data_IF_127369268825
#
_entry.id   IF_127369268825
#
_cell.length_a   1.000
_cell.length_b   1.000
_cell.length_c   1.000
_cell.angle_alpha   90.00
_cell.angle_beta   90.00
_cell.angle_gamma   90.00
#
_symmetry.space_group_name_H-M   'P 1'
#
loop_
_entity.id
_entity.type
_entity.pdbx_description
1 polymer ?
#
# COMPACT_ATOMS: atom_id res chain seq x y z
N UNK A 1 -32.59 0.76 10.25
CA UNK A 1 -32.65 1.25 9.01
C UNK A 1 -31.65 1.24 7.94
N UNK A 2 -32.07 1.23 6.91
CA UNK A 2 -30.88 0.89 5.52
C UNK A 2 -30.29 2.52 5.71
N UNK A 3 -30.83 3.53 5.66
CA UNK A 3 -30.31 4.40 5.24
C UNK A 3 -29.12 4.79 6.58
N UNK A 4 -29.47 4.53 8.10
CA UNK A 4 -28.66 4.88 8.58
C UNK A 4 -27.50 4.07 8.84
N UNK A 5 -27.48 2.62 8.39
CA UNK A 5 -26.61 1.86 8.22
C UNK A 5 -25.75 1.82 7.19
N UNK A 6 -26.24 2.70 5.93
CA UNK A 6 -25.09 3.56 5.07
C UNK A 6 -24.57 4.04 5.62
N UNK A 7 -25.14 4.99 5.54
CA UNK A 7 -24.19 6.44 6.59
C UNK A 7 -23.41 5.99 7.67
N UNK A 8 -23.38 5.15 8.55
CA UNK A 8 -22.37 4.51 9.71
C UNK A 8 -21.41 3.92 8.39
N UNK A 9 -21.86 2.91 7.63
CA UNK A 9 -20.57 2.24 6.34
C UNK A 9 -20.12 3.89 6.04
N UNK A 10 -20.71 4.84 5.82
CA UNK A 10 -19.59 5.32 5.17
C UNK A 10 -18.73 6.38 6.29
N UNK A 11 -19.25 6.58 6.92
CA UNK A 11 -18.36 7.49 8.22
C UNK A 11 -17.22 6.04 8.28
N UNK A 12 -17.80 5.12 8.44
CA UNK A 12 -16.17 4.13 9.13
C UNK A 12 -15.67 3.90 7.53
N UNK A 13 -16.04 4.01 6.26
CA UNK A 13 -14.91 4.00 5.39
C UNK A 13 -13.90 5.15 5.18
N UNK A 14 -14.48 5.81 5.55
CA UNK A 14 -13.92 7.70 5.46
C UNK A 14 -12.78 7.95 6.83
N UNK A 15 -13.02 7.35 7.73
CA UNK A 15 -12.01 6.78 8.60
C UNK A 15 -11.26 6.10 8.19
N UNK A 16 -11.78 4.43 7.49
CA UNK A 16 -10.52 3.68 7.40
C UNK A 16 -9.51 4.45 5.65
N UNK A 17 -10.22 5.04 5.03
CA UNK A 17 -9.32 5.95 4.08
C UNK A 17 -8.47 6.71 4.48
N UNK A 18 -8.89 7.71 5.78
CA UNK A 18 -8.27 8.30 6.36
C UNK A 18 -6.80 7.84 6.69
N UNK A 19 -6.68 6.61 7.39
CA UNK A 19 -5.72 5.60 7.95
C UNK A 19 -5.00 5.29 7.43
N UNK A 20 -5.81 5.06 5.93
CA UNK A 20 -4.86 3.95 4.77
C UNK A 20 -4.24 5.18 3.44
N UNK A 21 -3.87 6.23 4.17
CA UNK A 21 -3.92 7.70 3.00
C UNK A 21 -2.46 7.76 2.85
N UNK A 22 -1.27 7.38 3.84
CA UNK A 22 -0.01 6.83 3.25
C UNK A 22 0.34 6.19 2.33
N UNK A 23 0.13 4.94 2.40
CA UNK A 23 0.03 3.70 2.13
C UNK A 23 -1.10 3.33 0.83
N UNK A 24 -2.02 4.09 0.40
CA UNK A 24 -2.64 4.87 -0.93
C UNK A 24 -1.74 5.57 -2.05
N UNK A 25 -1.47 6.78 -0.99
CA UNK A 25 0.14 7.56 -1.87
C UNK A 25 0.91 6.81 -2.40
N UNK A 26 1.73 5.93 -1.05
CA UNK A 26 2.77 5.10 -1.77
C UNK A 26 2.67 4.49 -3.33
N UNK A 27 1.48 3.56 -3.28
CA UNK A 27 1.33 2.75 -3.97
C UNK A 27 0.57 3.26 -4.96
N UNK A 28 0.20 4.36 -5.33
CA UNK A 28 -0.78 5.06 -6.79
C UNK A 28 0.24 5.64 -7.25
N UNK A 29 1.51 5.40 -6.60
CA UNK A 29 2.52 6.02 -8.19
C UNK A 29 3.40 4.91 -8.53
N UNK A 30 3.35 4.86 -10.27
CA UNK A 30 3.78 3.80 -11.31
C UNK A 30 5.01 3.39 -10.79
N UNK A 31 6.24 4.25 -10.69
CA UNK A 31 7.27 3.93 -10.13
C UNK A 31 7.92 3.36 -8.87
N UNK A 32 7.28 3.86 -8.07
CA UNK A 32 7.09 2.65 -7.12
C UNK A 32 6.11 1.20 -7.22
N UNK A 33 5.15 1.19 -7.53
CA UNK A 33 4.36 -0.16 -8.43
C UNK A 33 5.76 -0.80 -8.81
N UNK A 34 6.34 -0.18 -9.64
CA UNK A 34 7.52 -1.03 -10.41
C UNK A 34 9.00 -1.69 -9.91
N UNK A 35 9.06 -0.62 -8.03
CA UNK A 35 10.15 -1.05 -7.38
C UNK A 35 9.81 -2.39 -6.67
N UNK A 36 8.40 -1.99 -6.19
CA UNK A 36 7.91 -3.19 -5.53
C UNK A 36 8.07 -4.52 -6.34
N UNK A 37 7.67 -4.25 -7.46
CA UNK A 37 7.75 -5.65 -8.47
C UNK A 37 9.09 -6.11 -8.28
N UNK A 38 10.15 -5.80 -8.67
CA UNK A 38 11.58 -5.23 -8.75
C UNK A 38 11.91 -6.34 -7.48
N UNK A 39 11.54 -5.62 -6.23
CA UNK A 39 12.16 -6.47 -4.95
C UNK A 39 11.43 -7.61 -4.77
N UNK A 40 9.80 -7.84 -5.79
CA UNK A 40 9.92 -9.16 -5.14
C UNK A 40 10.15 -10.20 -5.89
N UNK A 41 10.59 -9.50 -7.88
CA UNK A 41 11.70 -10.62 -8.34
C UNK A 41 13.03 -11.29 -7.66
N UNK A 42 13.56 -10.08 -6.74
CA UNK A 42 15.05 -10.40 -6.41
C UNK A 42 14.82 -11.38 -5.34
N UNK A 43 13.13 -12.14 -4.70
CA UNK A 43 12.78 -13.44 -3.99
C UNK A 43 13.32 -13.01 -2.67
N UNK A 44 14.26 -12.27 -2.06
CA UNK A 44 15.22 -12.23 -1.00
C UNK A 44 14.34 -11.80 0.37
N UNK A 45 13.97 -13.05 1.22
CA UNK A 45 13.81 -11.99 2.51
C UNK A 45 14.28 -11.40 3.11
N UNK A 46 15.93 -12.03 3.30
CA UNK A 46 16.75 -11.01 4.15
C UNK A 46 16.92 -9.93 3.82
N UNK A 47 16.39 -9.05 2.65
CA UNK A 47 16.68 -7.56 2.12
C UNK A 47 17.53 -7.33 1.02
N UNK A 48 16.83 -6.14 0.58
CA UNK A 48 17.53 -5.76 -0.63
C UNK A 48 18.50 -4.38 -0.16
N UNK A 49 20.14 -4.23 -0.59
CA UNK A 49 20.39 -2.84 -0.97
C UNK A 49 19.68 -2.19 -2.11
N UNK A 50 20.24 -0.60 -1.66
CA UNK A 50 19.42 0.50 -2.63
C UNK A 50 20.69 -0.11 -3.85
N UNK A 51 22.02 0.07 -3.83
CA UNK A 51 22.60 -0.33 -5.33
C UNK A 51 21.99 -1.37 -6.20
N UNK A 52 21.74 -2.48 -5.64
CA UNK A 52 20.87 -3.74 -6.00
C UNK A 52 19.42 -3.12 -6.35
N UNK A 53 18.85 -2.50 -6.03
CA UNK A 53 17.78 -1.85 -6.80
C UNK A 53 18.00 -0.83 -8.24
N UNK A 54 18.53 0.12 -7.56
CA UNK A 54 19.20 0.60 -8.83
C UNK A 54 19.98 -0.12 -9.91
N UNK A 55 20.22 -0.50 -10.03
CA UNK A 55 20.58 -1.64 -11.24
C UNK A 55 19.52 -2.38 -11.98
N UNK A 56 18.71 -2.70 -11.45
CA UNK A 56 17.15 -3.09 -12.25
C UNK A 56 16.47 -2.07 -12.55
N UNK A 57 16.27 -0.89 -11.78
CA UNK A 57 15.36 0.21 -12.03
C UNK A 57 15.53 1.27 -12.75
N UNK A 58 16.66 1.61 -13.68
CA UNK A 58 17.44 2.70 -14.32
C UNK A 58 17.01 3.93 -13.91
N UNK A 59 17.08 4.03 -12.71
CA UNK A 59 17.20 5.27 -11.71
C UNK A 59 18.34 5.66 -10.81
N UNK A 60 18.69 6.83 -10.75
CA UNK A 60 19.32 6.91 -9.59
C UNK A 60 19.59 6.70 -8.49
N UNK A 61 20.42 6.55 -7.72
CA UNK A 61 20.36 6.03 -6.15
C UNK A 61 19.61 6.90 -5.34
N UNK A 62 20.07 7.91 -5.81
CA UNK A 62 19.01 9.29 -4.60
C UNK A 62 17.59 9.09 -4.95
N UNK A 63 17.53 8.89 -6.17
CA UNK A 63 15.96 8.58 -6.54
C UNK A 63 15.64 7.32 -6.02
N UNK A 64 15.95 6.11 -5.89
CA UNK A 64 15.58 4.90 -5.23
C UNK A 64 14.94 5.15 -4.15
N UNK A 65 16.52 5.55 -3.25
CA UNK A 65 16.52 5.91 -1.47
C UNK A 65 15.19 6.75 -1.35
N UNK A 66 15.00 8.50 -1.98
CA UNK A 66 13.66 8.87 -1.80
C UNK A 66 12.13 7.64 -1.53
N UNK A 67 11.88 6.73 -2.99
CA UNK A 67 10.95 5.94 -3.04
C UNK A 67 10.58 4.86 -2.24
N UNK A 68 12.12 4.20 -1.64
CA UNK A 68 12.16 3.31 -0.69
C UNK A 68 11.69 4.08 0.39
N UNK A 69 12.14 5.37 1.30
CA UNK A 69 11.80 6.11 2.30
C UNK A 69 10.54 5.60 2.20
N UNK A 70 9.49 6.76 1.18
CA UNK A 70 8.59 6.77 0.89
C UNK A 70 7.40 5.55 1.32
N UNK A 71 8.17 4.79 1.13
CA UNK A 71 7.62 3.19 1.28
C UNK A 71 7.72 3.00 2.48
N UNK A 72 8.69 3.15 3.06
CA UNK A 72 8.89 2.63 4.61
C UNK A 72 8.01 3.20 5.39
N UNK A 73 7.96 4.94 5.19
CA UNK A 73 6.95 5.46 6.19
C UNK A 73 5.71 5.26 6.19
N UNK A 74 5.00 4.70 5.09
CA UNK A 74 3.61 4.09 4.49
C UNK A 74 3.75 2.68 5.09
N UNK A 75 4.79 2.00 5.44
CA UNK A 75 4.50 0.82 6.22
C UNK A 75 4.60 -0.59 5.27
N UNK A 76 4.97 -0.70 4.16
CA UNK A 76 5.12 -1.67 2.88
C UNK A 76 6.31 -2.17 3.47
N UNK A 77 7.01 -1.07 3.68
CA UNK A 77 8.64 -1.76 3.38
C UNK A 77 9.36 -1.75 4.64
N UNK A 78 10.20 -2.06 5.15
CA UNK A 78 11.18 -2.02 6.21
C UNK A 78 12.37 -2.13 6.30
N UNK A 79 13.17 -1.57 6.76
CA UNK A 79 14.76 -1.54 7.02
C UNK A 79 15.54 -1.93 8.05
N UNK A 80 16.52 -2.44 8.07
CA UNK A 80 17.55 -2.82 9.07
C UNK A 80 18.21 -2.36 8.71
N UNK A 81 19.48 -1.85 9.41
CA UNK A 81 20.70 -1.85 9.50
C UNK A 81 21.50 -1.99 9.93
N UNK A 82 22.94 -3.05 9.21
CA UNK A 82 24.08 -3.77 9.29
C UNK A 82 25.13 -2.98 9.48
N UNK A 83 26.02 -2.59 10.36
CA UNK A 83 26.71 -1.75 10.09
C UNK A 83 26.88 -0.43 9.30
N UNK A 84 27.31 -0.04 8.50
CA UNK A 84 26.80 0.98 7.49
C UNK A 84 26.09 0.54 6.44
N UNK A 85 25.60 -0.56 6.19
CA UNK A 85 24.42 -1.25 4.99
C UNK A 85 22.88 -1.22 5.49
N UNK A 86 22.14 -0.24 4.38
CA UNK A 86 20.91 -0.49 4.64
C UNK A 86 20.54 -1.59 3.84
N UNK A 87 19.29 -1.91 4.32
CA UNK A 87 19.02 -3.77 3.52
C UNK A 87 17.26 -3.04 3.59
N UNK A 88 16.55 -2.99 2.80
CA UNK A 88 14.86 -3.17 2.65
C UNK A 88 14.41 -4.35 2.59
N UNK A 89 13.14 -4.65 2.94
CA UNK A 89 12.40 -5.23 3.01
C UNK A 89 11.03 -5.12 3.28
N UNK A 90 10.31 -6.48 3.09
CA UNK A 90 8.45 -6.19 3.19
C UNK A 90 8.55 -6.18 4.34
N UNK A 91 7.42 -5.80 4.92
CA UNK A 91 6.89 -6.39 6.04
C UNK A 91 6.31 -7.10 6.34
N UNK A 92 6.82 -8.06 7.45
CA UNK A 92 6.26 -9.68 6.80
C UNK A 92 4.67 -9.85 7.56
N UNK A 93 4.50 -8.73 8.48
CA UNK A 93 3.32 -8.77 9.37
C UNK A 93 2.21 -8.14 8.25
N UNK A 94 2.86 -7.80 7.16
CA UNK A 94 1.84 -7.07 5.91
C UNK A 94 0.49 -5.93 6.06
N UNK A 95 1.08 -5.50 8.11
CA UNK A 95 -0.33 -4.70 7.97
C UNK A 95 -0.91 -3.94 7.46
N UNK A 96 0.10 -2.85 6.44
CA UNK A 96 -0.42 -1.73 5.37
C UNK A 96 -1.30 -2.17 4.68
N UNK A 97 -1.08 -3.04 4.20
CA UNK A 97 -1.23 -3.85 2.70
C UNK A 97 -2.88 -4.25 3.27
N UNK A 98 -2.63 -5.12 4.51
CA UNK A 98 -3.70 -6.10 4.89
C UNK A 98 -4.70 -4.71 5.25
N UNK A 99 -4.59 -3.76 5.91
CA UNK A 99 -5.67 -2.69 5.78
C UNK A 99 -6.30 -1.61 5.16
N UNK A 100 -5.32 -1.75 3.84
CA UNK A 100 -5.58 -1.31 2.74
C UNK A 100 -6.52 -2.07 1.69
N UNK A 101 -6.40 -3.52 1.76
CA UNK A 101 -7.13 -4.65 1.54
C UNK A 101 -8.71 -4.27 1.98
N UNK A 102 -8.70 -4.66 3.21
CA UNK A 102 -9.78 -4.46 3.89
C UNK A 102 -10.63 -3.13 3.52
N UNK A 103 -9.72 -2.04 3.92
CA UNK A 103 -10.91 -0.69 3.17
C UNK A 103 -11.15 -0.75 1.80
N UNK A 104 -10.53 -1.48 1.19
CA UNK A 104 -11.02 -1.73 -0.28
C UNK A 104 -12.21 -2.57 -0.48
N UNK A 105 -12.18 -3.32 0.17
CA UNK A 105 -13.50 -4.68 0.42
C UNK A 105 -14.36 -3.82 0.81
N UNK A 106 -14.67 -3.21 2.39
CA UNK A 106 -15.78 -2.21 2.52
C UNK A 106 -16.26 -1.34 1.33
N UNK A 107 -15.25 -1.00 0.83
CA UNK A 107 -15.82 0.02 -0.66
C UNK A 107 -16.37 -0.75 -1.45
N UNK A 108 -15.98 -2.26 -1.73
CA UNK A 108 -16.69 -2.68 -2.42
C UNK A 108 -18.05 -3.07 -1.87
N UNK A 109 -18.35 -3.74 -0.91
CA UNK A 109 -19.69 -4.03 -0.04
C UNK A 109 -20.34 -2.89 0.02
N UNK A 110 -20.28 -1.70 0.38
CA UNK A 110 -21.08 -0.70 0.22
C UNK A 110 -21.68 0.08 -1.45
N UNK A 111 -20.63 -0.58 -2.35
CA UNK A 111 -20.95 0.19 -3.62
C UNK A 111 -22.07 -1.05 -4.23
N UNK A 112 -21.75 -2.09 -3.65
CA UNK A 112 -22.98 -3.61 -4.08
C UNK A 112 -24.24 -2.84 -3.58
N UNK A 113 -24.33 -2.73 -2.31
CA UNK A 113 -25.26 -2.89 -1.38
C UNK A 113 -26.20 -1.43 -2.37
N UNK A 114 -25.43 -0.33 -2.73
CA UNK A 114 -25.98 0.78 -3.55
C UNK A 114 -26.46 0.56 -4.70
N UNK A 115 -26.05 -0.08 -5.70
CA UNK A 115 -25.98 -0.89 -7.16
C UNK A 115 -27.58 -1.72 -6.64
N UNK A 116 -27.75 -2.61 -5.58
CA UNK A 116 -28.80 -3.47 -5.18
C UNK A 116 -29.86 -2.40 -5.48
N UNK A 117 -29.76 -1.90 -4.59
CA UNK A 117 -31.03 -0.87 -4.22
C UNK A 117 -31.53 0.15 -5.29
N UNK A 118 -30.43 0.72 -6.16
CA UNK A 118 -30.67 1.58 -7.74
C UNK A 118 -31.48 0.13 -8.65
N UNK A 119 -31.36 -0.87 -8.54
CA UNK A 119 -31.40 -2.03 -9.40
C UNK A 119 -33.19 -2.15 -8.74
N UNK A 120 -33.54 -2.07 -7.77
CA UNK A 120 -34.92 -2.41 -6.85
C UNK A 120 -35.57 -0.86 -7.39
N UNK A 121 -35.11 0.00 -7.29
CA UNK A 121 -35.66 1.19 -7.72
C UNK A 121 -36.34 1.70 -8.90
N UNK A 122 -35.53 0.44 -10.04
CA UNK A 122 -35.92 0.90 -11.64
C UNK A 122 -36.93 -0.28 -12.31
#
# INVERSE_FOLDING_TARGET
MEYDGIMRQGEQLSKEFAACSKILTAIGDETRQHLILEMMKMGDCSGVRVGEITEKMNLSRPAVSHHLQIMKNAGPVKMRREGTRNFYYFDPEMEALERLASTLRLAVEITRALLDRSGEDG
#
